data_IF_714012215925
#
_entry.id   IF_714012215925
#
_cell.length_a   1.000
_cell.length_b   1.000
_cell.length_c   1.000
_cell.angle_alpha   90.00
_cell.angle_beta   90.00
_cell.angle_gamma   90.00
#
_symmetry.space_group_name_H-M   'P 1'
#
loop_
_entity.id
_entity.type
_entity.pdbx_description
1 polymer ?
#
# COMPACT_ATOMS: atom_id res chain seq x y z
N UNK A 1 -19.96 5.71 32.40
CA UNK A 1 -21.20 6.20 31.99
C UNK A 1 -21.39 7.49 30.91
N UNK A 2 -21.06 8.22 30.64
CA UNK A 2 -20.92 9.31 29.23
C UNK A 2 -20.82 8.26 28.03
N UNK A 3 -19.81 7.48 27.78
CA UNK A 3 -19.31 6.51 26.67
C UNK A 3 -20.82 5.68 26.63
N UNK A 4 -21.34 4.94 27.32
CA UNK A 4 -22.13 4.05 27.16
C UNK A 4 -23.29 5.27 26.04
N UNK A 5 -23.72 6.33 27.00
CA UNK A 5 -24.91 7.03 26.52
C UNK A 5 -24.65 7.55 24.97
N UNK A 6 -22.95 7.98 24.79
CA UNK A 6 -23.05 7.71 23.15
C UNK A 6 -22.77 6.25 22.71
N UNK A 7 -22.36 5.96 23.00
CA UNK A 7 -22.76 4.40 21.92
C UNK A 7 -24.16 3.86 21.98
N UNK A 8 -24.88 4.34 22.78
CA UNK A 8 -26.47 4.01 22.30
C UNK A 8 -26.90 4.96 21.09
N UNK A 9 -26.70 6.13 20.89
CA UNK A 9 -27.30 7.19 19.84
C UNK A 9 -25.82 6.81 18.38
N UNK A 10 -24.18 6.14 18.51
CA UNK A 10 -23.45 6.26 18.00
C UNK A 10 -23.05 5.20 18.03
N UNK A 11 -23.22 3.95 17.99
CA UNK A 11 -22.71 2.89 17.74
C UNK A 11 -21.76 2.53 17.00
N UNK A 12 -20.45 1.79 17.49
CA UNK A 12 -19.31 1.23 16.81
C UNK A 12 -20.03 0.24 15.96
N UNK A 13 -19.49 0.60 14.51
CA UNK A 13 -20.04 -0.42 13.77
C UNK A 13 -18.00 -1.01 12.86
N UNK A 14 -18.70 -2.52 12.35
CA UNK A 14 -17.86 -2.61 12.11
C UNK A 14 -17.64 -2.28 10.72
N UNK A 15 -16.06 -1.90 10.04
CA UNK A 15 -16.05 -1.75 8.98
C UNK A 15 -15.98 -2.98 7.98
N UNK A 16 -16.20 -3.47 8.06
CA UNK A 16 -16.28 -4.45 6.76
C UNK A 16 -17.72 -4.78 6.88
N UNK A 17 -18.21 -4.98 7.65
CA UNK A 17 -19.92 -5.52 7.22
C UNK A 17 -21.35 -5.21 7.82
N UNK A 18 -20.73 -3.71 8.43
CA UNK A 18 -21.69 -3.14 8.98
C UNK A 18 -22.22 -3.13 10.60
N UNK A 19 -22.02 -4.31 10.71
CA UNK A 19 -22.37 -4.62 12.03
C UNK A 19 -21.82 -4.23 13.62
N UNK A 20 -22.67 -4.45 14.46
CA UNK A 20 -22.24 -3.57 15.54
C UNK A 20 -21.22 -4.42 16.82
N UNK A 21 -19.85 -3.76 16.70
CA UNK A 21 -18.90 -4.43 17.41
C UNK A 21 -19.18 -4.27 19.03
N UNK A 22 -18.72 -5.44 19.55
CA UNK A 22 -18.33 -5.88 20.52
C UNK A 22 -17.61 -4.96 21.27
N UNK A 23 -17.95 -5.11 22.68
CA UNK A 23 -17.18 -4.01 23.86
C UNK A 23 -15.22 -4.51 23.35
N UNK A 24 -14.98 -5.48 22.93
CA UNK A 24 -13.64 -6.18 23.09
C UNK A 24 -13.08 -5.76 21.40
N UNK A 25 -13.92 -5.75 20.45
CA UNK A 25 -14.26 -5.64 19.22
C UNK A 25 -13.78 -3.67 18.47
N UNK A 26 -12.69 -3.77 17.61
CA UNK A 26 -11.89 -2.54 17.39
C UNK A 26 -11.99 -2.45 15.74
N UNK A 27 -12.71 -1.76 15.15
CA UNK A 27 -12.54 -1.31 13.70
C UNK A 27 -13.04 -2.75 12.82
N UNK A 28 -12.38 -4.09 12.84
CA UNK A 28 -13.34 -5.12 12.08
C UNK A 28 -13.78 -5.73 13.36
N UNK A 29 -15.00 -6.93 13.06
CA UNK A 29 -15.23 -7.76 14.15
C UNK A 29 -14.94 -9.25 13.67
N UNK A 30 -15.05 -10.03 15.31
CA UNK A 30 -14.55 -11.15 14.93
C UNK A 30 -14.99 -12.14 13.81
N UNK A 31 -15.75 -11.67 13.46
CA UNK A 31 -16.70 -12.77 12.14
C UNK A 31 -15.88 -12.24 11.15
N UNK A 32 -16.05 -10.86 10.91
CA UNK A 32 -14.93 -10.47 9.44
C UNK A 32 -13.83 -10.67 9.92
N UNK A 33 -13.03 -10.82 10.99
CA UNK A 33 -11.87 -10.75 10.85
C UNK A 33 -11.21 -12.61 10.72
N UNK A 34 -12.36 -13.58 10.97
CA UNK A 34 -12.37 -14.85 10.99
C UNK A 34 -12.55 -15.12 9.18
N UNK A 35 -13.74 -14.18 8.48
CA UNK A 35 -13.47 -14.86 7.18
C UNK A 35 -13.39 -14.17 6.13
N UNK A 36 -12.32 -13.52 6.31
CA UNK A 36 -11.73 -12.26 5.72
C UNK A 36 -10.80 -13.35 4.72
N UNK A 37 -10.45 -13.26 3.65
CA UNK A 37 -9.48 -13.86 2.73
C UNK A 37 -8.20 -13.65 2.61
N UNK A 38 -7.59 -14.46 3.27
CA UNK A 38 -6.17 -14.46 3.69
C UNK A 38 -5.32 -15.05 2.29
N UNK A 39 -4.18 -14.17 1.69
CA UNK A 39 -3.67 -14.80 0.61
C UNK A 39 -2.68 -15.55 1.38
N UNK A 40 -1.97 -15.59 2.38
CA UNK A 40 -0.81 -16.41 3.29
C UNK A 40 0.31 -16.44 1.91
N UNK A 41 0.74 -15.51 1.44
CA UNK A 41 1.63 -15.18 0.53
C UNK A 41 3.16 -15.08 0.99
N UNK A 42 3.28 -14.83 2.18
CA UNK A 42 4.28 -14.90 3.32
C UNK A 42 4.90 -16.18 3.58
N UNK A 43 4.07 -17.35 3.12
CA UNK A 43 4.40 -18.87 3.13
C UNK A 43 5.14 -19.52 2.31
N UNK A 44 4.88 -18.31 0.66
CA UNK A 44 5.09 -19.03 -0.33
C UNK A 44 6.08 -17.49 -1.49
N UNK A 45 7.34 -17.71 -1.37
CA UNK A 45 7.76 -16.62 -2.20
C UNK A 45 7.56 -16.80 -4.01
N UNK A 46 7.28 -17.54 -4.46
CA UNK A 46 7.20 -17.80 -5.75
C UNK A 46 5.06 -17.65 -5.78
N UNK A 47 4.50 -16.85 -5.22
CA UNK A 47 3.12 -16.17 -4.96
C UNK A 47 3.00 -15.81 -6.08
N UNK A 48 1.18 -15.88 -6.35
CA UNK A 48 1.00 -15.37 -6.98
C UNK A 48 0.77 -13.77 -7.82
N UNK A 49 1.34 -12.49 -6.48
CA UNK A 49 1.54 -11.14 -6.41
C UNK A 49 2.99 -11.47 -6.65
N UNK A 50 3.95 -12.60 -6.70
CA UNK A 50 5.37 -12.46 -7.22
C UNK A 50 5.13 -12.70 -8.98
N UNK A 51 4.52 -13.27 -9.10
CA UNK A 51 4.11 -13.79 -11.06
C UNK A 51 3.70 -12.46 -11.64
N UNK A 52 3.04 -11.62 -10.90
CA UNK A 52 2.37 -10.26 -11.88
C UNK A 52 3.88 -9.61 -12.31
N UNK A 53 5.06 -9.62 -11.77
CA UNK A 53 6.16 -8.84 -11.91
C UNK A 53 7.22 -9.66 -12.36
N UNK A 54 7.06 -10.45 -13.16
CA UNK A 54 8.07 -11.70 -13.13
C UNK A 54 8.34 -11.13 -14.70
N UNK A 55 9.81 -11.25 -14.68
CA UNK A 55 10.43 -10.46 -16.21
C UNK A 55 9.85 -9.30 -16.87
N UNK A 56 9.60 -8.53 -15.33
CA UNK A 56 8.43 -7.14 -16.04
C UNK A 56 9.76 -6.43 -14.85
N UNK A 57 9.98 -6.44 -13.67
CA UNK A 57 10.88 -5.92 -13.26
C UNK A 57 11.39 -6.60 -12.02
N UNK A 58 12.55 -6.63 -11.65
CA UNK A 58 13.53 -7.23 -10.60
C UNK A 58 13.23 -7.17 -9.43
N UNK A 59 11.67 -7.38 -8.73
CA UNK A 59 11.24 -7.59 -6.71
C UNK A 59 12.21 -8.71 -6.75
N UNK A 60 12.77 -8.24 -4.98
CA UNK A 60 13.04 -9.45 -4.37
C UNK A 60 12.03 -10.17 -3.89
N UNK A 61 10.93 -9.61 -3.81
CA UNK A 61 9.72 -10.28 -2.76
C UNK A 61 8.61 -9.21 -2.92
N UNK A 62 7.01 -9.96 -3.31
CA UNK A 62 6.13 -9.62 -3.41
C UNK A 62 4.77 -10.29 -2.89
N UNK A 63 4.40 -9.48 -2.24
CA UNK A 63 3.21 -10.08 -1.06
C UNK A 63 1.83 -9.11 -0.82
N UNK A 64 0.92 -9.51 -1.01
CA UNK A 64 -0.65 -9.11 -0.46
C UNK A 64 -0.90 -9.51 1.07
N UNK A 65 -2.09 -9.10 1.93
CA UNK A 65 -2.19 -9.48 2.77
C UNK A 65 -3.09 -10.47 2.45
N UNK A 66 -4.40 -9.73 1.54
CA UNK A 66 -5.82 -10.53 1.45
C UNK A 66 -6.22 -10.65 -0.12
N UNK A 67 -6.83 -11.14 -0.31
CA UNK A 67 -7.77 -11.58 -1.90
C UNK A 67 -8.82 -10.28 -1.83
N UNK A 68 -8.91 -9.57 -2.76
CA UNK A 68 -9.87 -8.25 -3.47
C UNK A 68 -10.68 -9.09 -4.02
N UNK A 69 -11.90 -9.27 -3.09
CA UNK A 69 -13.27 -9.60 -4.11
C UNK A 69 -14.50 -8.67 -4.41
N UNK A 70 -15.24 -8.56 -5.22
CA UNK A 70 -16.10 -7.80 -5.42
C UNK A 70 -17.19 -8.09 -4.40
N UNK A 71 -17.98 -7.01 -4.09
CA UNK A 71 -18.70 -7.19 -2.85
C UNK A 71 -18.44 -8.03 -1.93
N UNK A 72 -16.95 -8.37 -1.43
CA UNK A 72 -16.38 -9.04 -0.05
C UNK A 72 -15.96 -7.68 1.02
N UNK A 73 -15.93 -8.63 1.86
CA UNK A 73 -15.15 -7.77 3.28
C UNK A 73 -14.10 -6.93 3.04
N UNK A 74 -13.45 -7.27 2.12
CA UNK A 74 -12.01 -6.74 1.96
C UNK A 74 -12.09 -5.34 1.19
N UNK A 75 -13.36 -5.18 -0.10
CA UNK A 75 -13.82 -4.52 -0.94
C UNK A 75 -14.02 -2.93 0.12
N UNK A 76 -15.25 -3.65 1.05
CA UNK A 76 -15.74 -2.44 1.84
C UNK A 76 -14.60 -1.75 2.81
N UNK A 77 -13.57 -2.38 3.40
CA UNK A 77 -12.59 -1.98 4.31
C UNK A 77 -11.64 -0.64 3.41
N UNK A 78 -11.45 -1.47 2.56
CA UNK A 78 -10.66 -0.34 1.08
C UNK A 78 -11.71 0.23 1.37
N UNK A 79 -12.88 0.85 0.82
CA UNK A 79 -13.79 1.66 0.44
C UNK A 79 -13.88 2.72 1.57
N UNK A 80 -14.22 2.23 2.81
CA UNK A 80 -14.28 2.62 3.42
C UNK A 80 -12.77 3.60 4.15
N UNK A 81 -11.56 2.75 4.19
CA UNK A 81 -10.44 3.70 3.91
C UNK A 81 -10.12 4.75 3.36
N UNK A 82 -10.41 4.45 2.30
CA UNK A 82 -10.63 5.66 0.36
C UNK A 82 -11.44 6.48 0.74
N UNK A 83 -12.77 6.21 1.28
CA UNK A 83 -13.68 7.72 0.98
C UNK A 83 -14.45 8.03 2.17
N UNK A 84 -14.55 7.06 3.08
CA UNK A 84 -15.03 7.38 4.56
C UNK A 84 -14.05 8.29 5.80
N UNK A 85 -12.99 8.11 5.49
CA UNK A 85 -12.00 8.81 6.68
C UNK A 85 -11.46 7.79 7.92
N UNK A 86 -11.54 6.79 7.65
CA UNK A 86 -11.54 5.81 8.25
C UNK A 86 -10.02 4.82 8.49
N UNK A 87 -9.02 5.90 8.69
CA UNK A 87 -7.48 5.65 8.58
C UNK A 87 -7.07 4.43 9.51
N UNK A 88 -8.14 4.29 10.71
CA UNK A 88 -7.99 3.25 11.89
C UNK A 88 -7.86 1.68 11.07
N UNK A 89 -8.18 1.69 9.87
CA UNK A 89 -8.39 0.33 8.89
C UNK A 89 -6.89 0.11 8.37
N UNK A 90 -6.30 0.76 8.05
CA UNK A 90 -4.91 1.33 7.52
C UNK A 90 -3.85 0.55 9.16
N UNK A 91 -3.86 1.11 9.90
CA UNK A 91 -3.32 0.86 10.95
C UNK A 91 -3.43 -0.42 11.35
N UNK A 92 -4.74 -1.11 11.75
CA UNK A 92 -4.62 -2.09 12.13
C UNK A 92 -4.29 -3.22 11.00
N UNK A 93 -4.57 -3.11 9.83
CA UNK A 93 -3.83 -4.36 8.70
C UNK A 93 -2.63 -4.21 8.85
N UNK A 94 -1.85 -2.52 8.66
CA UNK A 94 -0.45 -2.82 8.94
C UNK A 94 0.01 -3.31 10.07
N UNK A 95 -0.46 -3.79 11.63
CA UNK A 95 -0.24 -4.23 12.76
C UNK A 95 -0.24 -5.93 12.13
N UNK A 96 -1.05 -6.19 12.10
CA UNK A 96 -2.01 -7.58 11.18
C UNK A 96 -0.77 -7.91 10.43
N UNK A 97 -0.57 -7.42 9.36
CA UNK A 97 0.52 -8.18 8.40
C UNK A 97 1.70 -7.89 8.77
N UNK A 98 2.26 -7.00 9.54
CA UNK A 98 3.49 -6.99 10.11
C UNK A 98 3.92 -8.04 10.52
N UNK A 99 3.15 -8.82 11.66
CA UNK A 99 3.65 -10.36 12.19
C UNK A 99 3.82 -11.38 11.09
N UNK A 100 3.13 -11.10 10.21
CA UNK A 100 3.54 -12.02 8.98
C UNK A 100 4.81 -11.93 8.08
N UNK A 101 4.80 -10.81 7.96
CA UNK A 101 5.86 -10.15 7.38
C UNK A 101 7.79 -10.49 8.11
N UNK A 102 7.42 -10.32 9.30
CA UNK A 102 8.75 -10.90 10.54
C UNK A 102 9.31 -11.87 10.21
N UNK A 103 8.06 -13.01 9.45
CA UNK A 103 8.74 -14.29 9.24
C UNK A 103 9.46 -14.77 7.91
N UNK A 104 9.01 -13.32 7.19
CA UNK A 104 10.03 -13.37 5.44
C UNK A 104 11.81 -12.65 5.96
N UNK A 105 12.15 -14.11 5.58
CA UNK A 105 14.21 -13.73 6.12
C UNK A 105 14.41 -12.31 4.71
N UNK A 106 13.20 -12.65 3.00
CA UNK A 106 14.31 -11.48 2.21
C UNK A 106 14.10 -10.39 2.60
N UNK A 107 12.70 -10.14 3.19
CA UNK A 107 12.48 -8.65 4.18
C UNK A 107 13.11 -8.16 5.22
N UNK A 108 14.23 -8.66 6.05
CA UNK A 108 15.02 -9.07 7.06
C UNK A 108 16.46 -7.33 6.50
N UNK A 109 16.08 -7.33 5.09
CA UNK A 109 17.58 -6.78 4.38
C UNK A 109 16.94 -5.37 4.09
N UNK A 110 15.68 -5.20 4.11
CA UNK A 110 14.85 -3.65 4.35
C UNK A 110 15.25 -2.70 5.01
N UNK A 111 15.74 -1.16 4.67
CA UNK A 111 15.94 -0.22 4.99
C UNK A 111 15.06 0.55 4.81
N UNK A 112 14.05 1.06 4.13
CA UNK A 112 12.97 2.05 4.18
C UNK A 112 11.69 1.29 3.59
N UNK A 113 10.53 2.00 3.76
CA UNK A 113 9.29 1.69 3.37
C UNK A 113 8.71 2.90 2.65
N UNK A 114 8.60 2.54 1.67
CA UNK A 114 8.22 3.88 0.44
C UNK A 114 6.74 3.49 0.34
N UNK A 115 5.53 4.65 0.67
CA UNK A 115 3.90 4.40 -0.20
C UNK A 115 4.41 4.94 -1.68
N UNK A 116 3.58 4.33 -2.33
CA UNK A 116 2.83 4.76 -3.63
C UNK A 116 2.59 6.32 -3.46
N UNK A 117 3.25 6.70 -4.15
CA UNK A 117 2.39 8.32 -4.12
C UNK A 117 0.81 8.56 -4.80
N UNK A 118 0.00 9.45 -4.41
CA UNK A 118 -1.40 9.61 -4.43
C UNK A 118 -1.04 10.61 -5.64
N UNK A 119 -2.62 10.85 -6.44
CA UNK A 119 -2.08 11.85 -7.59
C UNK A 119 -2.98 12.69 -6.77
N UNK A 120 -2.20 14.53 -7.07
CA UNK A 120 -3.04 15.36 -6.15
C UNK A 120 -4.28 15.77 -6.05
N UNK A 121 -4.97 15.77 -7.02
CA UNK A 121 -6.53 15.55 -7.41
C UNK A 121 -7.41 14.93 -6.24
N UNK A 122 -6.36 13.50 -6.19
CA UNK A 122 -7.04 12.67 -5.45
C UNK A 122 -6.58 12.47 -3.93
N UNK A 123 -5.68 13.11 -3.54
CA UNK A 123 -5.30 13.64 -2.25
C UNK A 123 -5.70 15.10 -1.49
N UNK A 124 -6.16 15.82 -2.70
CA UNK A 124 -7.24 16.85 -2.16
C UNK A 124 -8.50 16.52 -1.96
N UNK A 125 -9.15 15.27 -2.74
CA UNK A 125 -10.28 14.77 -2.51
C UNK A 125 -10.80 13.98 -0.86
N UNK A 126 -9.46 13.24 -0.81
CA UNK A 126 -9.41 12.35 0.62
C UNK A 126 -8.79 13.10 1.73
N UNK A 127 -8.40 13.77 1.59
CA UNK A 127 -7.58 14.85 2.25
C UNK A 127 -6.18 13.98 3.09
N UNK A 128 -5.99 12.68 2.72
CA UNK A 128 -4.56 11.71 3.26
C UNK A 128 -4.53 10.65 2.26
N UNK A 129 -3.05 10.16 2.03
CA UNK A 129 -2.93 9.27 1.46
C UNK A 129 -3.67 7.75 2.00
N UNK A 130 -3.95 6.95 1.34
CA UNK A 130 -4.54 5.82 1.91
C UNK A 130 -4.12 4.88 2.71
N UNK A 131 -2.51 4.90 2.18
CA UNK A 131 -1.03 3.41 2.46
C UNK A 131 -0.69 4.06 3.72
N UNK A 132 -0.83 5.69 3.65
CA UNK A 132 0.38 6.12 5.08
C UNK A 132 0.15 5.72 6.39
N UNK A 133 -1.56 5.48 6.78
CA UNK A 133 -1.70 4.89 8.37
C UNK A 133 -1.03 3.13 8.23
N UNK A 134 -1.03 2.67 7.27
CA UNK A 134 -0.56 1.29 7.53
C UNK A 134 0.74 0.86 6.96
N UNK A 135 1.65 2.10 6.21
CA UNK A 135 2.81 1.89 6.36
C UNK A 135 3.59 2.59 7.44
N UNK A 136 2.80 3.08 8.19
CA UNK A 136 3.11 3.79 9.37
C UNK A 136 3.13 2.87 10.54
N UNK A 137 2.17 1.58 10.47
CA UNK A 137 2.41 0.82 11.26
C UNK A 137 3.29 -0.23 10.92
N UNK A 138 3.40 -0.45 9.66
CA UNK A 138 4.30 -1.30 9.53
C UNK A 138 5.28 -0.82 9.82
N UNK A 139 6.24 0.00 9.74
CA UNK A 139 7.30 0.91 9.80
C UNK A 139 7.84 0.63 11.76
N UNK A 140 6.62 1.03 12.53
CA UNK A 140 6.94 0.64 13.71
C UNK A 140 6.87 -0.78 14.40
N UNK A 141 6.38 -1.35 13.54
CA UNK A 141 6.35 -3.08 14.26
C UNK A 141 7.54 -3.72 13.40
N UNK A 142 8.14 -3.10 12.08
CA UNK A 142 9.24 -3.55 11.86
C UNK A 142 10.15 -2.86 12.00
N UNK A 143 10.23 -1.67 12.99
CA UNK A 143 11.57 -1.07 12.76
C UNK A 143 12.39 -0.60 11.60
N UNK A 144 11.37 -0.19 10.45
CA UNK A 144 11.68 0.20 9.68
C UNK A 144 11.57 1.89 9.21
N UNK A 145 12.29 2.47 8.55
CA UNK A 145 11.99 3.81 8.34
C UNK A 145 10.96 3.96 7.51
N UNK A 146 10.00 4.93 7.80
CA UNK A 146 9.12 5.36 6.94
C UNK A 146 9.73 6.62 5.95
N UNK A 147 9.29 6.49 4.53
CA UNK A 147 9.84 7.35 3.91
C UNK A 147 9.07 8.14 2.68
N UNK A 148 8.02 9.40 2.80
CA UNK A 148 6.99 9.23 1.95
C UNK A 148 7.89 10.49 0.94
N UNK A 149 8.64 11.18 1.03
CA UNK A 149 9.58 11.98 0.17
C UNK A 149 10.35 11.53 -0.59
N UNK A 150 11.28 10.28 -0.93
CA UNK A 150 11.69 9.77 -2.19
C UNK A 150 11.02 9.73 -3.51
N UNK A 151 10.08 8.72 -2.98
CA UNK A 151 8.81 8.85 -4.41
C UNK A 151 8.10 10.03 -4.88
N UNK A 152 8.54 10.41 -6.22
CA UNK A 152 7.51 11.62 -6.60
C UNK A 152 6.43 11.14 -7.39
N UNK A 153 5.25 11.65 -7.48
CA UNK A 153 4.28 11.90 -8.32
C UNK A 153 4.27 13.29 -9.53
N UNK A 154 4.79 12.68 -10.85
CA UNK A 154 4.88 13.88 -11.74
C UNK A 154 3.44 14.34 -12.06
N UNK A 155 3.13 15.85 -12.10
CA UNK A 155 1.79 16.35 -12.58
C UNK A 155 2.18 16.90 -13.78
N UNK A 156 1.65 16.22 -14.73
CA UNK A 156 1.44 16.61 -15.86
C UNK A 156 0.85 17.70 -16.42
N UNK A 157 1.16 19.21 -16.34
CA UNK A 157 0.66 19.86 -17.08
C UNK A 157 0.00 19.89 -18.44
N UNK A 158 -1.36 20.08 -19.31
CA UNK A 158 -1.38 19.67 -20.64
C UNK A 158 -0.47 21.10 -21.51
N UNK A 159 0.15 22.06 -20.72
CA UNK A 159 1.10 22.76 -21.57
C UNK A 159 2.60 21.77 -22.02
N UNK A 160 2.93 20.50 -21.28
CA UNK A 160 4.07 20.05 -21.74
C UNK A 160 3.81 19.36 -22.75
N UNK A 161 2.67 18.40 -22.98
CA UNK A 161 1.90 17.90 -24.36
C UNK A 161 2.49 18.28 -25.42
N UNK A 162 2.75 19.67 -25.77
CA UNK A 162 2.61 20.66 -26.86
C UNK A 162 3.82 20.90 -27.52
N UNK A 163 4.72 20.81 -26.17
CA UNK A 163 6.03 21.24 -26.56
C UNK A 163 6.67 19.99 -27.06
N UNK A 164 6.32 18.00 -26.60
CA UNK A 164 7.65 17.48 -27.29
C UNK A 164 7.05 16.69 -29.06
N UNK A 165 6.15 17.78 -29.10
CA UNK A 165 5.54 16.94 -30.92
C UNK A 165 6.78 17.75 -31.45
N UNK A 166 7.74 18.66 -31.54
CA UNK A 166 8.60 19.03 -32.13
C UNK A 166 10.02 18.53 -31.81
N UNK A 167 10.21 17.73 -31.04
CA UNK A 167 11.68 17.08 -30.80
C UNK A 167 11.65 15.62 -30.52
N UNK A 168 11.61 14.81 -31.75
CA UNK A 168 11.98 13.10 -31.41
C UNK A 168 12.96 13.53 -30.81
N UNK A 169 13.66 12.77 -29.98
CA UNK A 169 14.34 12.15 -29.27
C UNK A 169 14.22 12.64 -27.33
N UNK A 170 14.82 11.76 -26.63
CA UNK A 170 14.74 11.61 -24.94
C UNK A 170 13.47 11.73 -24.37
N UNK A 171 12.82 11.00 -23.75
CA UNK A 171 12.34 11.08 -22.76
C UNK A 171 10.44 10.75 -22.30
N UNK A 172 10.21 9.47 -22.53
CA UNK A 172 8.48 9.54 -22.11
C UNK A 172 9.01 9.99 -20.42
N UNK A 173 8.16 11.10 -20.56
CA UNK A 173 8.15 11.38 -19.31
C UNK A 173 7.46 10.57 -18.58
N UNK A 174 8.05 10.03 -17.03
CA UNK A 174 7.44 8.98 -16.40
C UNK A 174 6.18 9.85 -15.13
N UNK A 175 5.76 8.99 -15.07
CA UNK A 175 4.38 9.47 -13.76
C UNK A 175 4.91 9.41 -12.71
N UNK A 176 5.99 8.96 -12.48
CA UNK A 176 6.77 8.84 -11.51
C UNK A 176 8.51 8.84 -11.53
N UNK A 177 8.92 9.91 -10.55
CA UNK A 177 10.27 10.28 -10.46
C UNK A 177 10.74 9.74 -8.95
N UNK A 178 12.03 9.91 -8.68
CA UNK A 178 12.95 9.82 -7.33
C UNK A 178 13.57 10.98 -7.17
N UNK A 179 13.49 11.47 -5.55
CA UNK A 179 14.79 12.45 -5.03
C UNK A 179 15.24 11.56 -4.05
N UNK A 180 16.73 11.21 -4.60
CA UNK A 180 17.58 10.71 -3.81
C UNK A 180 18.72 11.31 -3.81
N UNK A 181 19.76 10.94 -2.87
CA UNK A 181 20.97 11.04 -2.58
C UNK A 181 21.80 10.05 -2.44
N UNK A 182 23.06 10.60 -2.62
CA UNK A 182 24.23 9.26 -2.19
C UNK A 182 24.47 8.57 -1.14
N UNK A 183 23.23 8.60 0.02
CA UNK A 183 22.99 7.97 1.05
C UNK A 183 21.58 6.88 0.88
N UNK A 184 21.23 7.13 -0.40
CA UNK A 184 20.13 6.26 -0.66
C UNK A 184 20.55 4.97 -1.57
N UNK A 185 21.94 4.90 -2.01
CA UNK A 185 22.77 4.18 -3.27
C UNK A 185 22.44 2.71 -1.96
N UNK A 186 22.58 1.67 -2.89
CA UNK A 186 22.18 -0.24 -2.10
C UNK A 186 21.47 -0.23 -1.45
N UNK A 187 20.39 0.49 -1.06
CA UNK A 187 19.52 0.22 -0.18
C UNK A 187 18.68 -0.35 -0.96
N UNK A 188 17.81 -1.45 0.46
CA UNK A 188 16.89 -2.21 -0.14
C UNK A 188 15.33 -1.22 0.04
N UNK A 189 14.17 -0.96 -0.86
CA UNK A 189 13.14 -0.42 -0.19
C UNK A 189 11.80 -1.70 -0.47
N UNK A 190 10.91 -1.42 0.42
CA UNK A 190 9.83 -1.93 0.71
C UNK A 190 8.65 -0.63 -0.21
N UNK A 191 8.41 -0.72 -1.27
CA UNK A 191 7.25 -0.26 -1.74
C UNK A 191 5.64 -0.86 -1.63
N UNK A 192 4.92 -0.10 -0.71
CA UNK A 192 3.41 -0.32 -0.41
C UNK A 192 2.76 0.35 -1.63
N UNK A 193 1.57 -0.37 -1.32
CA UNK A 193 -0.25 0.37 -1.72
C UNK A 193 -1.04 -0.27 -1.34
N UNK A 194 -2.39 0.32 -1.51
CA UNK A 194 -3.44 -0.52 -1.50
C UNK A 194 -4.01 -1.33 -1.89
N UNK A 195 -3.86 -2.38 -3.68
CA UNK A 195 -4.19 -3.21 -3.82
C UNK A 195 -3.47 -3.47 -5.35
N UNK A 196 -3.19 -4.30 -5.34
CA UNK A 196 -2.56 -5.09 -6.32
C UNK A 196 -3.49 -5.48 -7.37
N UNK A 197 -3.54 -4.90 -8.72
CA UNK A 197 -4.63 -5.01 -9.38
C UNK A 197 -3.84 -5.66 -10.67
N UNK A 198 -3.60 -4.71 -12.00
CA UNK A 198 -2.75 -5.23 -12.85
C UNK A 198 -0.94 -5.35 -12.60
N UNK A 199 -0.96 -4.63 -11.51
CA UNK A 199 0.79 -4.20 -11.08
C UNK A 199 1.82 -3.01 -11.14
N UNK A 200 0.77 -2.58 -12.88
CA UNK A 200 1.38 -1.45 -13.82
C UNK A 200 1.61 -0.36 -12.70
N UNK A 201 1.14 0.28 -11.68
CA UNK A 201 1.52 1.48 -10.77
C UNK A 201 2.44 1.37 -10.19
N UNK A 202 2.77 0.18 -9.76
CA UNK A 202 3.84 -0.58 -8.90
C UNK A 202 4.81 -0.67 -9.83
N UNK A 203 4.75 -1.41 -10.99
CA UNK A 203 6.32 -1.76 -11.84
C UNK A 203 6.86 -0.02 -12.50
N UNK A 204 5.25 0.67 -12.34
CA UNK A 204 6.02 2.40 -12.98
C UNK A 204 6.97 2.79 -11.38
N UNK A 205 6.41 2.74 -10.23
CA UNK A 205 6.74 3.29 -8.81
C UNK A 205 8.24 2.13 -8.79
N UNK A 206 8.43 1.33 -9.23
CA UNK A 206 9.79 0.34 -9.13
C UNK A 206 10.79 0.52 -10.07
N UNK A 207 10.18 1.40 -11.43
CA UNK A 207 10.91 1.53 -12.23
C UNK A 207 11.85 3.19 -12.36
N UNK A 208 11.27 3.51 -11.37
CA UNK A 208 11.71 5.19 -11.10
C UNK A 208 12.67 4.86 -9.55
N UNK A 209 12.39 3.73 -9.16
CA UNK A 209 13.24 3.55 -7.78
C UNK A 209 14.53 3.14 -7.77
N UNK A 210 14.13 1.95 -9.02
CA UNK A 210 15.63 1.16 -9.66
C UNK A 210 16.48 2.18 -10.97
N UNK A 211 16.32 3.53 -10.65
CA UNK A 211 17.32 4.82 -11.48
C UNK A 211 17.68 4.68 -9.80
N UNK A 212 17.78 4.52 -8.76
CA UNK A 212 18.63 4.81 -7.71
C UNK A 212 19.69 3.37 -7.93
N UNK A 213 21.57 4.08 -7.88
CA UNK A 213 22.41 3.00 -7.80
C UNK A 213 22.20 1.80 -6.80
N UNK A 214 22.46 0.44 -7.30
CA UNK A 214 22.17 -0.40 -6.58
C UNK A 214 20.97 -0.74 -5.57
N UNK A 215 19.76 -0.12 -6.35
CA UNK A 215 18.52 -0.12 -5.36
C UNK A 215 18.01 -1.82 -5.41
N UNK A 216 17.58 -2.25 -4.10
CA UNK A 216 16.85 -3.71 -4.55
C UNK A 216 15.21 -2.87 -3.93
N UNK A 217 14.42 -3.53 -4.57
CA UNK A 217 12.89 -3.53 -4.37
C UNK A 217 12.17 -4.75 -3.65
N UNK A 218 11.27 -4.64 -2.49
CA UNK A 218 10.36 -5.33 -2.61
C UNK A 218 8.64 -4.46 -2.50
N UNK A 219 7.95 -5.24 -2.73
CA UNK A 219 6.50 -4.91 -2.88
C UNK A 219 5.41 -5.61 -1.77
N UNK A 220 4.75 -4.52 -0.95
CA UNK A 220 3.79 -5.40 -0.41
C UNK A 220 2.55 -4.35 -0.14
N UNK A 221 1.30 -5.15 -0.36
CA UNK A 221 0.09 -4.30 -0.36
C UNK A 221 -1.38 -4.78 0.52
N UNK A 222 -2.43 -4.02 0.93
CA UNK A 222 -3.21 -5.10 1.52
C UNK A 222 -3.65 -5.80 0.96
N UNK A 223 -4.16 -5.93 0.12
CA UNK A 223 -4.81 -6.65 -0.89
C UNK A 223 -4.53 -7.08 -2.14
N UNK A 224 -5.30 -8.45 -2.88
CA UNK A 224 -4.61 -8.35 -4.11
C UNK A 224 -5.47 -8.97 -5.34
N UNK A 225 -6.10 -7.97 -6.27
CA UNK A 225 -7.48 -8.78 -6.99
C UNK A 225 -6.98 -10.05 -7.79
N UNK A 226 -7.51 -11.18 -7.56
CA UNK A 226 -7.46 -12.04 -8.89
C UNK A 226 -7.79 -11.75 -9.77
N UNK A 227 -7.43 -12.51 -11.21
CA UNK A 227 -7.47 -12.13 -12.27
C UNK A 227 -8.35 -13.66 -12.57
#
# INVERSE_FOLDING_TARGET
MFESLINLFFPKVCSGCSSFLLTNENVICTVCRHDIPLTNHHLNAENEAFKKFYGRIPVIHTSALFYFHKKGIVQELIHNLKYKGHEEIGTILGEWYAEDLKSIELLQSVDEIIPVPLHNRKLKERGYNQVTAFGKALSFNLKLTYNDSLLLRNVYSKTQSKKNLLGRTEGIATVFDVSFTEKDHNKHFLLIDDVITTGATLEACSRAILKIPGAKISVVCMAMAQS
#
